data_IF_420407318108
#
_entry.id   IF_420407318108
#
_cell.length_a   1.000
_cell.length_b   1.000
_cell.length_c   1.000
_cell.angle_alpha   90.00
_cell.angle_beta   90.00
_cell.angle_gamma   90.00
#
_symmetry.space_group_name_H-M   'P 1'
#
loop_
_entity.id
_entity.type
_entity.pdbx_description
1 polymer ?
#
# COMPACT_ATOMS: atom_id res chain seq x y z
N UNK A 1 -24.04 3.62 -12.37
CA UNK A 1 -25.37 4.27 -12.10
C UNK A 1 -24.70 4.50 -10.45
N UNK A 2 -24.33 3.55 -9.32
CA UNK A 2 -24.37 4.06 -8.13
C UNK A 2 -22.78 3.68 -7.82
N UNK A 3 -21.88 3.22 -8.93
CA UNK A 3 -20.99 2.96 -9.00
C UNK A 3 -19.96 4.07 -9.50
N UNK A 4 -20.64 5.22 -10.47
CA UNK A 4 -20.01 6.49 -11.23
C UNK A 4 -19.48 7.25 -9.95
N UNK A 5 -20.83 7.48 -8.32
CA UNK A 5 -21.06 8.06 -7.86
C UNK A 5 -19.98 8.06 -6.84
N UNK A 6 -19.51 6.76 -6.62
CA UNK A 6 -17.86 6.30 -5.19
C UNK A 6 -16.95 6.78 -5.91
N UNK A 7 -16.64 6.63 -7.11
CA UNK A 7 -15.60 7.30 -7.96
C UNK A 7 -15.64 8.81 -8.28
N UNK A 8 -16.55 8.96 -8.52
CA UNK A 8 -17.28 10.76 -8.36
C UNK A 8 -16.74 11.68 -6.81
N UNK A 9 -17.26 10.52 -6.02
CA UNK A 9 -17.00 11.40 -4.86
C UNK A 9 -16.00 10.83 -3.92
N UNK A 10 -14.95 9.73 -4.40
CA UNK A 10 -13.50 9.61 -3.83
C UNK A 10 -12.63 10.52 -4.65
N UNK A 11 -12.67 11.14 -5.87
CA UNK A 11 -12.07 11.64 -6.70
C UNK A 11 -10.40 12.65 -6.40
N UNK A 12 -10.24 12.13 -5.52
CA UNK A 12 -9.18 12.58 -5.12
C UNK A 12 -8.77 11.50 -3.50
N UNK A 13 -9.60 11.08 -2.89
CA UNK A 13 -9.51 10.65 -1.96
C UNK A 13 -8.98 8.59 -2.13
N UNK A 14 -9.15 8.35 -3.14
CA UNK A 14 -8.43 7.13 -3.57
C UNK A 14 -7.13 7.07 -4.05
N UNK A 15 -6.52 8.50 -4.52
CA UNK A 15 -5.57 9.14 -4.61
C UNK A 15 -4.37 9.30 -3.21
N UNK A 16 -4.66 9.51 -2.04
CA UNK A 16 -4.36 9.71 -1.07
C UNK A 16 -3.09 8.69 -0.74
N UNK A 17 -2.04 8.83 -0.13
CA UNK A 17 -1.09 7.75 0.06
C UNK A 17 -1.42 6.30 0.55
N UNK A 18 -2.65 6.44 1.58
CA UNK A 18 -2.81 5.23 2.21
C UNK A 18 -4.38 4.67 1.40
N UNK A 19 -4.87 5.09 0.94
CA UNK A 19 -6.31 4.47 0.10
C UNK A 19 -5.74 3.93 -1.06
N UNK A 20 -4.55 4.47 -1.88
CA UNK A 20 -3.63 4.12 -3.01
C UNK A 20 -2.46 2.80 -2.78
N UNK A 21 -2.33 3.03 -1.52
CA UNK A 21 -1.50 1.66 -0.56
C UNK A 21 -2.41 0.19 -0.23
N UNK A 22 -3.60 0.55 -0.17
CA UNK A 22 -4.56 -0.37 0.47
C UNK A 22 -5.22 -0.96 -0.93
N UNK A 23 -5.62 0.04 -1.86
CA UNK A 23 -5.62 -0.86 -3.95
C UNK A 23 -4.42 -1.53 -4.04
N UNK A 24 -3.29 -1.57 -3.91
CA UNK A 24 -2.62 -2.31 -4.03
C UNK A 24 -1.98 -3.42 -3.47
N UNK A 25 -2.09 -3.59 -2.36
CA UNK A 25 -2.30 -4.51 -1.32
C UNK A 25 -3.24 -5.39 -1.64
N UNK A 26 -4.14 -5.03 -1.64
CA UNK A 26 -5.23 -5.72 -2.00
C UNK A 26 -5.65 -6.19 -3.58
N UNK A 27 -5.13 -5.44 -4.78
CA UNK A 27 -4.49 -6.63 -6.15
C UNK A 27 -3.54 -7.19 -5.91
N UNK A 28 -2.25 -6.71 -5.13
CA UNK A 28 -1.25 -7.95 -5.12
C UNK A 28 -1.65 -9.03 -4.27
N UNK A 29 -2.22 -9.08 -3.53
CA UNK A 29 -3.05 -10.36 -2.70
C UNK A 29 -3.72 -11.63 -3.96
N UNK A 30 -5.07 -10.88 -4.05
CA UNK A 30 -5.46 -11.34 -4.93
C UNK A 30 -4.96 -11.99 -6.26
N UNK A 31 -3.90 -11.43 -6.95
CA UNK A 31 -3.17 -11.88 -8.07
C UNK A 31 -2.36 -13.08 -7.61
N UNK A 32 -2.01 -13.05 -6.39
CA UNK A 32 -0.79 -14.11 -6.04
C UNK A 32 -1.75 -15.07 -5.13
N UNK A 33 -3.09 -15.07 -5.09
CA UNK A 33 -3.99 -16.03 -4.89
C UNK A 33 -4.43 -16.49 -6.10
N UNK A 34 -4.84 -16.05 -7.19
CA UNK A 34 -4.86 -17.12 -8.41
C UNK A 34 -3.97 -17.74 -8.24
N UNK A 35 -2.06 -17.66 -8.04
CA UNK A 35 -1.49 -18.42 -8.58
C UNK A 35 -1.33 -19.28 -7.31
N UNK A 36 -1.41 -19.21 -6.34
CA UNK A 36 -0.36 -19.95 -5.23
C UNK A 36 -1.76 -20.52 -3.85
N UNK A 37 -3.10 -20.04 -4.22
CA UNK A 37 -4.29 -20.28 -3.57
C UNK A 37 -4.17 -19.03 -2.16
N UNK A 38 -4.72 -20.15 -1.06
CA UNK A 38 -4.83 -18.59 0.11
C UNK A 38 -3.08 -18.60 0.77
N UNK A 39 -2.27 -19.52 0.73
CA UNK A 39 -0.96 -19.04 0.44
C UNK A 39 -0.65 -17.75 0.23
N UNK A 40 -0.83 -18.19 -1.00
CA UNK A 40 -1.25 -16.55 -2.41
C UNK A 40 -0.97 -15.06 -1.69
N UNK A 41 -2.19 -15.21 -0.96
CA UNK A 41 -3.18 -14.09 -0.05
C UNK A 41 -1.49 -13.15 0.61
N UNK A 42 -1.19 -14.01 1.79
CA UNK A 42 0.17 -13.57 2.29
C UNK A 42 1.57 -12.80 1.68
N UNK A 43 1.93 -13.73 0.54
CA UNK A 43 2.63 -13.53 -0.16
C UNK A 43 2.82 -12.54 -1.41
N UNK A 44 1.78 -12.26 -1.63
CA UNK A 44 1.18 -11.48 -2.46
C UNK A 44 1.32 -9.81 -2.18
N UNK A 45 0.37 -9.93 -0.70
CA UNK A 45 0.42 -8.63 0.04
C UNK A 45 1.71 -8.13 0.49
N UNK A 46 2.97 -8.86 0.85
CA UNK A 46 4.15 -8.94 1.87
C UNK A 46 4.79 -8.68 0.78
N UNK A 47 5.26 -9.13 -0.84
CA UNK A 47 5.55 -9.15 -1.41
C UNK A 47 5.60 -7.56 -2.60
N UNK A 48 4.75 -7.05 -2.74
CA UNK A 48 3.95 -6.14 -3.55
C UNK A 48 4.72 -4.84 -2.34
N UNK A 49 4.08 -4.75 -1.36
CA UNK A 49 4.34 -4.05 0.10
C UNK A 49 5.87 -3.53 0.69
N UNK A 50 6.58 -4.79 0.84
CA UNK A 50 7.83 -4.85 1.14
C UNK A 50 8.57 -3.96 0.75
N UNK A 51 8.90 -3.59 -0.86
CA UNK A 51 9.47 -2.19 -1.43
C UNK A 51 9.20 -1.11 -0.81
N UNK A 52 7.93 -0.84 -0.58
CA UNK A 52 7.63 0.78 0.15
C UNK A 52 7.61 0.95 1.55
N UNK A 53 7.62 0.12 2.24
CA UNK A 53 7.77 -0.09 3.54
C UNK A 53 9.34 -0.08 4.26
N UNK A 54 10.08 -1.18 3.62
CA UNK A 54 11.99 -0.79 3.20
C UNK A 54 12.38 0.23 2.79
N UNK A 55 11.80 0.97 2.10
CA UNK A 55 12.11 2.59 1.42
C UNK A 55 11.78 3.35 2.58
N UNK A 56 10.77 3.57 3.36
CA UNK A 56 10.11 4.35 4.05
C UNK A 56 10.89 3.86 5.71
N UNK A 57 11.52 3.05 6.29
CA UNK A 57 12.28 2.52 6.96
C UNK A 57 13.23 3.24 6.91
N UNK A 58 14.11 3.19 5.47
CA UNK A 58 15.15 3.26 5.47
C UNK A 58 15.32 4.87 5.00
N UNK A 59 14.58 5.79 4.34
CA UNK A 59 14.23 7.07 4.45
C UNK A 59 13.97 7.86 6.02
N UNK A 60 13.27 7.43 6.94
CA UNK A 60 13.09 7.62 8.19
C UNK A 60 14.51 7.26 8.85
N UNK A 61 15.34 6.66 9.26
CA UNK A 61 16.54 6.05 9.33
C UNK A 61 17.17 7.21 9.31
N UNK A 62 17.35 7.72 7.56
CA UNK A 62 18.40 8.65 7.64
C UNK A 62 17.68 10.05 7.95
N UNK A 63 16.27 10.73 7.62
CA UNK A 63 15.63 11.95 8.24
C UNK A 63 16.25 11.69 9.80
N UNK A 64 15.84 10.57 10.82
CA UNK A 64 16.04 11.13 11.99
C UNK A 64 17.64 10.97 12.31
N UNK A 65 18.93 10.97 11.86
CA UNK A 65 20.13 11.10 11.96
C UNK A 65 20.25 12.48 11.37
N UNK A 66 19.90 12.99 10.41
CA UNK A 66 19.33 14.78 10.08
C UNK A 66 19.40 15.86 11.05
N UNK A 67 17.59 15.24 11.18
CA UNK A 67 16.79 16.00 12.11
C UNK A 67 16.54 15.40 13.40
N UNK A 68 17.12 15.70 14.50
CA UNK A 68 16.66 15.75 15.94
C UNK A 68 15.36 15.40 15.71
N UNK A 69 14.71 13.58 15.57
CA UNK A 69 13.73 13.32 16.39
C UNK A 69 13.24 13.81 17.46
N UNK A 70 12.01 14.87 17.88
CA UNK A 70 11.62 14.85 19.28
C UNK A 70 10.18 14.17 19.23
N UNK A 71 10.84 12.79 19.97
CA UNK A 71 9.89 11.55 20.09
C UNK A 71 9.08 12.33 21.67
#
# INVERSE_FOLDING_TARGET
GLYDKLIKFAGAGATVPITSFGHSLLHGAMHAAEKHGYLGIGIGMFSLTSAGISAAILFSFFIALICKPKG
#
